data_IF_899945072552
#
_entry.id   IF_899945072552
#
_cell.length_a   1.000
_cell.length_b   1.000
_cell.length_c   1.000
_cell.angle_alpha   90.00
_cell.angle_beta   90.00
_cell.angle_gamma   90.00
#
_symmetry.space_group_name_H-M   'P 1'
#
loop_
_entity.id
_entity.type
_entity.pdbx_description
1 polymer ?
#
# COMPACT_ATOMS: atom_id res chain seq x y z
N UNK A 1 17.93 -8.43 14.69
CA UNK A 1 18.05 -7.38 13.63
C UNK A 1 17.75 -6.06 13.70
N UNK A 2 17.99 -5.05 13.38
CA UNK A 2 18.03 -3.56 13.31
C UNK A 2 16.50 -3.17 13.07
N UNK A 3 16.09 -4.09 11.94
CA UNK A 3 15.04 -4.16 11.25
C UNK A 3 14.66 -5.39 10.93
N UNK A 4 12.97 -4.87 10.76
CA UNK A 4 12.47 -6.55 10.23
C UNK A 4 11.46 -6.16 8.92
N UNK A 5 11.86 -6.50 8.06
CA UNK A 5 11.08 -6.18 6.69
C UNK A 5 9.87 -7.22 6.64
N UNK A 6 8.42 -7.27 6.77
CA UNK A 6 7.44 -7.83 6.53
C UNK A 6 6.72 -7.71 5.32
N UNK A 7 6.74 -8.49 4.46
CA UNK A 7 5.47 -8.95 3.40
C UNK A 7 4.49 -9.38 3.63
N UNK A 8 3.76 -8.49 3.48
CA UNK A 8 2.18 -8.82 3.21
C UNK A 8 1.41 -9.24 1.92
N UNK A 9 1.16 -10.39 1.81
CA UNK A 9 0.38 -10.99 0.44
C UNK A 9 -0.79 -10.63 0.46
N UNK A 10 -1.18 -10.51 -0.67
CA UNK A 10 -2.66 -10.53 -1.21
C UNK A 10 -2.82 -8.90 -1.70
N UNK A 11 -4.14 -8.27 -1.87
CA UNK A 11 -3.99 -7.22 -2.42
C UNK A 11 -5.09 -6.48 -1.23
N UNK A 12 -4.52 -4.85 -1.01
CA UNK A 12 -5.45 -4.63 -0.17
C UNK A 12 -7.07 -4.29 -0.52
N UNK A 13 -8.06 -4.63 0.20
CA UNK A 13 -9.99 -4.68 -0.23
C UNK A 13 -10.14 -6.18 -0.53
N UNK A 14 -9.05 -7.02 -0.54
CA UNK A 14 -9.44 -8.64 -0.34
C UNK A 14 -9.57 -9.13 1.22
N UNK A 15 -10.56 -10.53 1.38
CA UNK A 15 -11.29 -10.37 2.38
C UNK A 15 -9.96 -11.64 2.85
N UNK A 16 -9.25 -11.68 2.18
CA UNK A 16 -7.87 -12.91 2.73
C UNK A 16 -7.06 -12.10 3.15
N UNK A 17 -7.03 -10.81 2.98
CA UNK A 17 -5.87 -10.01 3.10
C UNK A 17 -6.16 -9.14 4.68
N UNK A 18 -7.39 -9.18 4.77
CA UNK A 18 -8.14 -8.61 6.26
C UNK A 18 -7.05 -8.83 7.60
N UNK A 19 -7.41 -10.07 8.15
CA UNK A 19 -6.75 -10.64 9.33
C UNK A 19 -4.93 -9.90 9.60
N UNK A 20 -4.54 -9.73 8.26
CA UNK A 20 -3.19 -9.64 8.49
C UNK A 20 -2.75 -8.11 8.50
N UNK A 21 -3.74 -7.17 7.69
CA UNK A 21 -3.75 -5.91 7.98
C UNK A 21 -4.20 -5.55 9.15
N UNK A 22 -5.41 -6.13 9.31
CA UNK A 22 -5.58 -5.79 11.34
C UNK A 22 -4.40 -5.83 11.98
N UNK A 23 -3.76 -7.01 11.83
CA UNK A 23 -2.09 -7.62 12.72
C UNK A 23 -1.18 -6.23 12.73
N UNK A 24 -0.98 -5.71 11.59
CA UNK A 24 -0.19 -4.57 11.40
C UNK A 24 -0.55 -2.89 11.55
N UNK A 25 -1.90 -2.89 11.74
CA UNK A 25 -2.39 -2.06 12.12
C UNK A 25 -2.29 -2.13 14.13
N UNK A 26 -2.86 -3.00 14.39
CA UNK A 26 -2.71 -3.61 15.95
C UNK A 26 -0.88 -2.79 16.12
N UNK A 27 0.14 -3.88 15.85
CA UNK A 27 1.48 -3.47 15.98
C UNK A 27 1.77 -2.21 16.19
N UNK A 28 1.51 -1.72 15.39
CA UNK A 28 1.79 0.16 15.18
C UNK A 28 1.30 0.95 16.75
N UNK A 29 0.19 0.47 17.04
CA UNK A 29 0.08 0.70 18.38
C UNK A 29 0.90 0.32 19.75
N UNK A 30 0.95 -1.40 19.47
CA UNK A 30 1.87 -1.86 20.49
C UNK A 30 3.45 -1.59 20.61
N UNK A 31 4.09 -1.27 19.79
CA UNK A 31 5.62 -0.66 19.71
C UNK A 31 5.76 0.73 19.23
N UNK A 32 4.24 1.58 18.99
CA UNK A 32 4.99 2.98 18.85
C UNK A 32 5.40 3.51 17.65
N UNK A 33 4.39 4.63 17.21
CA UNK A 33 4.27 5.02 15.69
C UNK A 33 5.89 5.27 14.90
N UNK A 34 6.76 5.14 15.69
CA UNK A 34 8.13 6.03 15.00
C UNK A 34 8.75 4.56 14.87
N UNK A 35 8.60 3.28 15.11
CA UNK A 35 9.07 1.88 14.83
C UNK A 35 8.12 1.26 13.99
N UNK A 36 7.23 1.96 13.36
CA UNK A 36 6.53 1.25 12.51
C UNK A 36 6.64 1.87 11.32
N UNK A 37 7.24 1.66 10.13
CA UNK A 37 6.76 1.97 8.34
C UNK A 37 5.96 1.27 7.38
N UNK A 38 5.21 1.84 7.12
CA UNK A 38 4.27 1.25 6.44
C UNK A 38 4.33 1.55 4.60
N UNK A 39 4.78 0.54 3.92
CA UNK A 39 5.14 1.16 2.35
C UNK A 39 4.19 -0.04 1.61
N UNK A 40 3.41 1.33 0.94
CA UNK A 40 2.61 0.33 0.26
C UNK A 40 2.40 0.43 -1.80
N UNK A 41 2.74 -0.75 -1.88
CA UNK A 41 2.82 -1.03 -3.50
C UNK A 41 1.87 -0.88 -3.90
N UNK A 42 1.84 -0.07 -5.11
CA UNK A 42 0.71 0.19 -6.63
C UNK A 42 0.79 0.13 -7.53
N UNK A 43 -0.21 0.05 -8.88
CA UNK A 43 0.22 0.11 -9.98
C UNK A 43 -0.63 1.28 -10.88
N UNK A 44 0.32 1.96 -11.23
CA UNK A 44 -0.27 2.72 -12.04
C UNK A 44 -0.17 2.50 -13.85
N UNK A 45 -1.39 1.58 -14.03
CA UNK A 45 -1.55 1.48 -15.14
C UNK A 45 -1.45 2.48 -16.54
N UNK A 46 -0.63 2.13 -17.79
CA UNK A 46 -0.75 3.00 -18.88
C UNK A 46 -1.98 2.82 -20.14
N UNK A 47 -2.74 3.48 -20.27
CA UNK A 47 -3.69 3.10 -21.05
C UNK A 47 -3.12 3.48 -22.65
N UNK A 48 -3.28 2.41 -22.95
CA UNK A 48 -2.27 2.56 -24.63
C UNK A 48 -3.15 3.32 -25.72
N UNK A 49 -4.43 3.58 -25.43
CA UNK A 49 -5.29 4.02 -26.06
C UNK A 49 -5.55 5.89 -25.96
N UNK A 50 -5.01 6.11 -24.92
CA UNK A 50 -5.16 7.88 -24.25
C UNK A 50 -3.52 8.20 -24.34
N UNK A 51 -2.95 7.50 -24.31
CA UNK A 51 -0.91 7.39 -24.21
C UNK A 51 -0.78 8.20 -22.38
N UNK A 52 -1.59 8.07 -21.70
CA UNK A 52 -1.36 8.22 -20.04
C UNK A 52 -1.61 7.14 -19.24
N UNK A 53 -0.83 7.56 -18.06
CA UNK A 53 -0.79 6.87 -16.91
C UNK A 53 -1.77 6.78 -16.22
N UNK A 54 -2.77 6.60 -15.12
CA UNK A 54 -3.80 7.01 -14.54
C UNK A 54 -3.46 6.52 -13.11
N UNK A 55 -3.47 7.80 -12.53
CA UNK A 55 -3.16 7.45 -11.16
C UNK A 55 -4.62 7.15 -10.40
N UNK A 56 -5.92 7.12 -10.69
CA UNK A 56 -7.11 6.83 -10.14
C UNK A 56 -7.15 5.56 -9.08
N UNK A 57 -6.49 4.80 -9.78
CA UNK A 57 -6.52 3.32 -9.39
C UNK A 57 -5.54 3.11 -7.86
N UNK A 58 -4.24 3.69 -8.13
CA UNK A 58 -3.57 3.96 -6.89
C UNK A 58 -4.01 4.82 -5.31
N UNK A 59 -5.08 5.52 -6.20
CA UNK A 59 -5.94 6.72 -5.09
C UNK A 59 -6.95 5.73 -4.39
N UNK A 60 -7.64 4.60 -5.36
CA UNK A 60 -8.39 3.97 -4.75
C UNK A 60 -8.08 2.70 -3.77
N UNK A 61 -6.68 2.57 -4.14
CA UNK A 61 -6.10 1.16 -3.46
C UNK A 61 -5.49 2.28 -1.99
N UNK A 62 -5.23 3.38 -2.33
CA UNK A 62 -4.85 4.40 -0.59
C UNK A 62 -5.77 4.26 -0.04
N UNK A 63 -7.16 4.73 -0.23
CA UNK A 63 -7.94 5.45 0.52
C UNK A 63 -8.56 4.06 0.99
N UNK A 64 -8.50 3.02 0.37
CA UNK A 64 -8.83 1.23 1.13
C UNK A 64 -7.98 1.03 1.51
N UNK A 65 -6.66 1.26 1.85
CA UNK A 65 -6.01 0.85 2.91
C UNK A 65 -5.71 2.23 4.25
N UNK A 66 -6.16 3.74 4.18
CA UNK A 66 -6.60 4.34 5.16
C UNK A 66 -8.04 4.26 5.71
N UNK A 67 -9.37 3.47 5.30
CA UNK A 67 -10.39 3.08 5.44
C UNK A 67 -9.95 2.37 6.85
N UNK A 68 -9.29 0.99 6.45
CA UNK A 68 -9.15 0.45 7.91
C UNK A 68 -7.50 0.37 8.72
N UNK A 69 -7.44 2.02 9.06
CA UNK A 69 -6.71 2.81 9.70
C UNK A 69 -5.45 2.80 9.68
N UNK A 70 -4.80 2.30 8.20
CA UNK A 70 -3.44 2.15 8.11
C UNK A 70 -3.16 3.09 6.86
N UNK A 71 -2.44 4.57 7.46
CA UNK A 71 -1.91 5.41 6.64
C UNK A 71 -0.41 5.11 6.45
N UNK A 72 -0.14 5.33 5.03
CA UNK A 72 1.00 4.56 4.31
C UNK A 72 1.92 5.34 4.40
N UNK A 73 3.03 5.06 4.77
CA UNK A 73 4.49 6.33 4.92
C UNK A 73 5.34 6.48 3.65
N UNK A 74 4.75 5.20 2.48
CA UNK A 74 5.64 5.47 1.26
C UNK A 74 4.63 4.90 0.48
N UNK A 75 4.08 5.21 -0.75
CA UNK A 75 3.57 5.01 -2.04
C UNK A 75 5.08 4.33 -3.26
N UNK A 76 4.62 3.07 -3.30
CA UNK A 76 5.27 2.71 -4.68
C UNK A 76 4.39 2.42 -6.04
N UNK A 77 5.16 3.28 -6.64
CA UNK A 77 4.29 3.18 -8.00
C UNK A 77 5.19 2.41 -9.30
N UNK A 78 4.46 0.85 -9.24
CA UNK A 78 4.59 0.23 -10.06
C UNK A 78 4.30 0.70 -11.51
N UNK A 79 5.42 0.96 -12.81
CA UNK A 79 4.38 0.91 -14.11
C UNK A 79 5.23 0.40 -14.93
N UNK A 80 4.72 0.36 -16.31
CA UNK A 80 5.19 -0.10 -17.60
C UNK A 80 6.07 0.78 -18.11
N UNK A 81 5.99 2.58 -17.58
CA UNK A 81 6.91 3.41 -18.57
C UNK A 81 6.92 3.92 -17.31
N UNK A 82 8.18 5.19 -18.08
CA UNK A 82 8.45 5.96 -16.32
C UNK A 82 7.40 7.09 -15.99
N UNK A 83 7.70 7.28 -14.77
CA UNK A 83 5.97 8.13 -13.83
C UNK A 83 6.99 10.01 -14.26
N UNK A 84 6.07 10.46 -14.64
CA UNK A 84 6.50 11.56 -15.32
C UNK A 84 6.48 12.79 -13.63
#
# INVERSE_FOLDING_TARGET
ADVVITEIGGTVGDIESLPFIESIRQIKGDVGRDNVMYVHCTLLPYIKAAGELKTKPTQHSVKELRSIGIQPNVIVLRSETSVP
#
